data_IF_989490039076
#
_entry.id   IF_989490039076
#
_cell.length_a   1.000
_cell.length_b   1.000
_cell.length_c   1.000
_cell.angle_alpha   90.00
_cell.angle_beta   90.00
_cell.angle_gamma   90.00
#
_symmetry.space_group_name_H-M   'P 1'
#
loop_
_entity.id
_entity.type
_entity.pdbx_description
1 polymer ?
#
# COMPACT_ATOMS: atom_id res chain seq x y z
N UNK A 1 -3.40 -15.85 -21.88
CA UNK A 1 -3.29 -14.87 -21.07
C UNK A 1 -2.91 -14.67 -20.16
N UNK A 2 -1.99 -13.13 -20.03
CA UNK A 2 -1.18 -12.79 -19.11
C UNK A 2 -1.64 -12.80 -17.73
N UNK A 3 -1.37 -12.99 -16.20
CA UNK A 3 -2.07 -13.95 -15.78
C UNK A 3 -1.48 -12.21 -14.64
N UNK A 4 -0.56 -11.44 -14.57
CA UNK A 4 -0.55 -10.23 -13.63
C UNK A 4 -1.49 -9.23 -14.75
N UNK A 5 -1.82 -9.25 -15.62
CA UNK A 5 -3.02 -8.55 -16.81
C UNK A 5 -4.24 -8.57 -16.07
N UNK A 6 -4.86 -10.28 -15.37
CA UNK A 6 -5.91 -10.50 -15.14
C UNK A 6 -6.00 -9.72 -13.66
N UNK A 7 -4.95 -9.76 -12.36
CA UNK A 7 -4.95 -9.43 -11.40
C UNK A 7 -5.12 -7.86 -11.74
N UNK A 8 -4.43 -7.10 -12.38
CA UNK A 8 -4.96 -5.77 -12.58
C UNK A 8 -6.17 -5.33 -12.76
N UNK A 9 -6.63 -6.19 -14.28
CA UNK A 9 -8.11 -5.55 -14.43
C UNK A 9 -8.96 -6.64 -13.23
N UNK A 10 -8.66 -7.22 -12.33
CA UNK A 10 -9.48 -7.73 -10.63
C UNK A 10 -9.20 -6.67 -10.10
N UNK A 11 -7.96 -5.79 -9.82
CA UNK A 11 -8.12 -4.32 -8.98
C UNK A 11 -8.59 -3.35 -9.48
N UNK A 12 -9.19 -3.64 -11.00
CA UNK A 12 -10.17 -1.81 -11.19
C UNK A 12 -11.35 -2.69 -10.68
N UNK A 13 -11.90 -3.78 -10.73
CA UNK A 13 -13.46 -4.14 -9.83
C UNK A 13 -13.25 -4.01 -8.43
N UNK A 14 -12.12 -4.25 -7.94
CA UNK A 14 -12.60 -5.01 -6.40
C UNK A 14 -11.73 -3.66 -5.52
N UNK A 15 -10.73 -2.96 -6.12
CA UNK A 15 -9.62 -1.99 -5.49
C UNK A 15 -10.66 -0.86 -5.65
N UNK A 16 -9.77 0.51 -4.95
CA UNK A 16 -9.93 1.59 -4.59
C UNK A 16 -8.66 2.52 -5.54
N UNK A 17 -9.14 3.46 -5.91
CA UNK A 17 -8.48 4.38 -6.97
C UNK A 17 -7.32 5.13 -5.83
N UNK A 18 -6.23 4.36 -6.17
CA UNK A 18 -4.71 5.27 -4.71
C UNK A 18 -3.73 6.01 -5.70
N UNK A 19 -2.68 6.56 -4.92
CA UNK A 19 -1.89 7.69 -5.76
C UNK A 19 -0.42 6.79 -4.54
N UNK A 20 0.56 6.49 -5.15
CA UNK A 20 2.08 6.88 -4.63
C UNK A 20 2.75 8.22 -4.58
N UNK A 21 3.18 8.67 -3.31
CA UNK A 21 3.71 10.13 -3.35
C UNK A 21 5.09 9.42 -2.64
N UNK A 22 6.16 10.01 -3.22
CA UNK A 22 7.55 9.82 -2.38
C UNK A 22 8.23 11.22 -3.17
N UNK A 23 8.48 11.38 -1.62
CA UNK A 23 8.47 12.75 -1.52
C UNK A 23 8.14 14.50 -2.60
N UNK A 24 8.58 14.41 -3.39
CA UNK A 24 7.78 15.64 -4.47
C UNK A 24 7.42 14.96 -5.56
N UNK A 25 7.80 13.58 -6.03
CA UNK A 25 6.84 12.42 -7.16
C UNK A 25 5.66 12.01 -6.35
N UNK A 26 4.62 12.10 -7.45
CA UNK A 26 3.38 11.41 -7.45
C UNK A 26 3.06 10.35 -8.67
N UNK A 27 2.66 9.16 -8.26
CA UNK A 27 2.20 8.31 -9.30
C UNK A 27 1.05 8.77 -10.02
N UNK A 28 1.02 8.23 -11.55
CA UNK A 28 -0.01 8.35 -11.69
C UNK A 28 -1.65 7.42 -10.92
N UNK A 29 -2.52 7.50 -11.20
CA UNK A 29 -3.69 7.08 -10.26
C UNK A 29 -3.82 5.61 -11.14
N UNK A 30 -4.05 4.45 -9.86
CA UNK A 30 -3.98 3.33 -10.44
C UNK A 30 -5.19 2.43 -8.86
N UNK A 31 -5.82 1.04 -9.36
CA UNK A 31 -6.57 1.09 -8.54
C UNK A 31 -5.59 -0.12 -7.69
N UNK A 32 -5.59 -0.32 -6.32
CA UNK A 32 -4.88 -1.26 -5.20
C UNK A 32 -6.24 -1.55 -4.34
N UNK A 33 -6.19 -2.85 -3.53
CA UNK A 33 -6.96 -2.87 -2.55
C UNK A 33 -6.30 -2.61 -1.45
N UNK A 34 -7.10 -1.91 -0.54
CA UNK A 34 -6.67 -1.51 0.72
C UNK A 34 -7.52 -2.20 2.15
N UNK A 35 -7.33 -3.10 2.99
CA UNK A 35 -8.33 -3.81 3.79
C UNK A 35 -7.68 -4.07 4.78
N UNK A 36 -8.25 -3.30 6.00
CA UNK A 36 -7.67 -3.74 7.41
C UNK A 36 -7.98 -4.67 8.00
N UNK A 37 -6.71 -5.27 8.80
CA UNK A 37 -6.74 -6.45 9.00
C UNK A 37 -7.31 -6.72 10.47
N UNK A 38 -7.97 -7.38 10.50
CA UNK A 38 -9.35 -7.22 11.82
C UNK A 38 -8.80 -8.23 13.01
N UNK A 39 -7.22 -8.98 13.03
CA UNK A 39 -7.12 -10.33 14.09
C UNK A 39 -5.74 -10.11 14.54
N UNK A 40 -4.96 -9.43 13.60
CA UNK A 40 -3.48 -9.17 13.52
C UNK A 40 -2.82 -8.60 15.22
N UNK A 41 -3.99 -7.33 15.00
CA UNK A 41 -3.65 -6.19 15.86
C UNK A 41 -3.32 -6.41 17.68
N UNK A 42 -3.95 -7.67 18.20
CA UNK A 42 -4.05 -7.72 19.40
C UNK A 42 -2.72 -7.38 20.40
N UNK A 43 -1.79 -7.66 20.05
CA UNK A 43 -0.61 -7.41 20.87
C UNK A 43 0.73 -6.09 20.29
N UNK A 44 0.21 -5.61 19.44
CA UNK A 44 1.03 -4.02 19.69
C UNK A 44 0.58 -2.90 19.54
N UNK A 45 0.29 -2.29 20.94
CA UNK A 45 -0.05 -1.25 21.70
C UNK A 45 0.64 -0.17 21.27
N UNK A 46 1.67 -0.01 20.61
CA UNK A 46 3.15 1.04 20.71
C UNK A 46 2.48 2.10 19.38
N UNK A 47 2.40 3.05 20.03
CA UNK A 47 2.06 4.11 19.07
C UNK A 47 3.43 4.68 18.73
N UNK A 48 3.88 4.11 17.67
CA UNK A 48 5.40 4.79 17.07
C UNK A 48 4.51 6.64 15.89
N UNK A 49 5.66 7.25 16.99
CA UNK A 49 5.75 8.69 15.87
C UNK A 49 6.81 8.21 14.98
N UNK A 50 6.62 8.27 13.61
CA UNK A 50 7.90 8.45 12.39
C UNK A 50 8.35 9.40 12.13
N UNK A 51 9.30 10.04 11.50
CA UNK A 51 9.41 10.95 11.07
C UNK A 51 8.78 11.86 9.86
N UNK A 52 7.15 10.49 9.23
CA UNK A 52 6.45 11.25 9.23
C UNK A 52 4.82 11.49 9.35
N UNK A 53 5.17 11.11 10.71
CA UNK A 53 3.69 11.90 11.77
C UNK A 53 3.82 10.60 12.82
N UNK A 54 2.23 10.81 13.43
CA UNK A 54 1.34 9.65 13.94
C UNK A 54 0.99 8.71 13.01
N UNK A 55 1.37 7.74 13.95
CA UNK A 55 0.84 6.29 12.59
C UNK A 55 -0.62 5.38 13.73
N UNK A 56 -1.32 5.23 13.20
CA UNK A 56 -2.60 4.14 13.27
C UNK A 56 -2.03 3.12 14.30
N UNK A 57 -2.70 1.99 15.14
CA UNK A 57 -2.11 0.89 15.29
C UNK A 57 -2.69 0.29 14.59
N UNK A 58 -3.64 0.32 13.39
CA UNK A 58 -4.21 -0.55 12.70
C UNK A 58 -3.47 -0.85 11.87
N UNK A 59 -3.57 -2.44 11.55
CA UNK A 59 -2.23 -2.71 9.94
C UNK A 59 -3.68 -2.77 8.75
N UNK A 60 -3.04 -2.29 7.66
CA UNK A 60 -4.14 -2.57 6.37
C UNK A 60 -3.11 -3.32 5.44
N UNK A 61 -3.49 -4.35 4.83
CA UNK A 61 -3.02 -4.86 3.59
C UNK A 61 -3.11 -4.00 2.44
N UNK A 62 -1.91 -4.06 1.74
CA UNK A 62 -1.83 -3.21 0.14
C UNK A 62 -1.90 -4.54 -0.38
N UNK A 63 -2.84 -4.70 -1.46
CA UNK A 63 -2.19 -5.26 -2.97
C UNK A 63 -2.66 -4.67 -4.40
N UNK A 64 -1.77 -4.43 -5.17
CA UNK A 64 -1.10 -3.51 -5.97
C UNK A 64 -0.81 -3.73 -7.58
N UNK A 65 -1.18 -3.40 -8.78
CA UNK A 65 -0.58 -4.05 -9.74
C UNK A 65 0.60 -4.06 -10.10
N UNK A 66 0.90 -4.80 -10.84
CA UNK A 66 2.25 -5.41 -11.43
C UNK A 66 3.01 -3.97 -11.83
N UNK A 67 2.18 -3.36 -12.40
CA UNK A 67 2.86 -2.12 -13.03
C UNK A 67 3.66 -0.47 -12.32
N UNK A 68 3.07 -0.87 -10.51
CA UNK A 68 3.24 0.42 -10.37
C UNK A 68 4.12 -0.27 -8.80
N UNK A 69 5.21 -0.24 -9.31
CA UNK A 69 6.38 -0.93 -8.40
C UNK A 69 6.87 -0.03 -6.81
N UNK A 70 5.95 -0.77 -6.01
CA UNK A 70 6.43 -0.51 -4.78
C UNK A 70 7.63 -0.45 -4.24
N UNK A 71 8.86 -1.58 -4.74
CA UNK A 71 9.73 -2.19 -3.71
C UNK A 71 10.92 -0.52 -3.93
N UNK A 72 10.63 -0.48 -5.21
CA UNK A 72 11.81 1.46 -5.54
C UNK A 72 11.03 2.61 -4.47
N UNK A 73 10.26 2.43 -3.95
CA UNK A 73 10.15 3.68 -3.11
C UNK A 73 10.54 3.65 -1.88
N UNK A 74 10.61 4.98 -1.34
CA UNK A 74 11.34 5.01 -0.08
C UNK A 74 10.45 4.77 1.32
N UNK A 75 11.36 4.56 2.36
CA UNK A 75 10.69 4.43 3.65
C UNK A 75 9.23 5.30 3.24
N UNK A 76 9.61 6.47 3.54
CA UNK A 76 8.85 7.57 3.87
C UNK A 76 7.72 7.91 2.61
N UNK A 77 7.70 6.93 1.41
CA UNK A 77 6.31 7.09 0.71
C UNK A 77 5.34 6.36 0.89
N UNK A 78 4.24 7.21 0.70
CA UNK A 78 3.12 7.32 0.95
C UNK A 78 1.97 6.93 -0.18
N UNK A 79 1.09 5.85 0.55
CA UNK A 79 -0.15 5.78 -0.49
C UNK A 79 -1.35 6.61 0.17
N UNK A 80 -1.96 7.27 -1.12
CA UNK A 80 -2.96 8.43 -0.81
C UNK A 80 -3.96 7.76 -1.06
N UNK A 81 -5.49 7.71 -0.20
CA UNK A 81 -6.37 6.75 -0.63
C UNK A 81 -7.48 7.67 -0.12
N UNK A 82 -7.89 9.04 -1.18
CA UNK A 82 -9.04 9.80 -0.47
C UNK A 82 -8.28 11.16 0.07
N UNK A 83 -9.09 11.51 1.35
CA UNK A 83 -8.31 12.23 2.24
C UNK A 83 -7.17 10.99 3.48
N UNK A 84 -7.44 10.54 3.35
CA UNK A 84 -6.40 9.10 4.00
C UNK A 84 -4.96 8.89 3.31
N UNK A 85 -3.92 9.06 4.46
CA UNK A 85 -2.52 8.80 3.90
C UNK A 85 -1.75 7.23 4.75
N UNK A 86 -1.52 6.80 3.99
CA UNK A 86 -0.42 5.38 4.86
C UNK A 86 0.71 5.61 4.34
N UNK A 87 0.97 4.72 5.32
CA UNK A 87 3.00 4.06 4.86
C UNK A 87 3.10 2.79 4.81
N UNK A 88 4.24 2.21 4.29
CA UNK A 88 4.43 1.24 3.77
C UNK A 88 5.28 0.65 5.29
N UNK A 89 4.83 -0.59 5.97
CA UNK A 89 6.16 -1.34 6.98
C UNK A 89 5.95 -2.40 6.57
N UNK A 90 6.06 -2.92 5.29
CA UNK A 90 6.35 -4.18 4.59
C UNK A 90 6.24 -4.12 3.19
N UNK A 91 7.26 -4.48 2.12
CA UNK A 91 6.76 -4.25 0.70
C UNK A 91 7.00 -6.10 0.03
N UNK A 92 6.65 -6.39 -0.46
CA UNK A 92 7.02 -7.59 -1.15
C UNK A 92 6.41 -7.59 -2.73
N UNK A 93 7.46 -8.02 -3.54
CA UNK A 93 7.01 -8.67 -5.26
C UNK A 93 6.33 -9.70 -4.91
N UNK A 94 5.15 -10.22 -5.93
CA UNK A 94 5.06 -11.34 -5.47
C UNK A 94 4.90 -11.81 -7.29
N UNK A 95 5.87 -12.67 -7.55
CA UNK A 95 6.28 -13.26 -8.91
C UNK A 95 5.98 -14.68 -8.90
N UNK A 96 5.96 -15.23 -10.21
CA UNK A 96 5.44 -16.79 -10.50
C UNK A 96 5.88 -17.42 -11.57
N UNK A 97 6.85 -17.92 -11.93
CA UNK A 97 7.46 -18.37 -13.40
C UNK A 97 7.75 -17.34 -13.94
N UNK A 98 8.72 -16.33 -13.20
CA UNK A 98 9.66 -15.33 -13.71
C UNK A 98 8.83 -13.86 -13.69
N UNK A 99 7.84 -14.33 -13.85
CA UNK A 99 7.17 -12.84 -14.19
C UNK A 99 6.05 -12.36 -13.20
N UNK A 100 6.27 -11.15 -12.90
CA UNK A 100 5.94 -9.99 -11.73
C UNK A 100 4.40 -10.05 -11.77
N UNK A 101 3.66 -10.94 -10.58
CA UNK A 101 2.06 -10.62 -10.79
C UNK A 101 1.49 -9.42 -10.28
N UNK A 102 2.04 -9.14 -9.03
CA UNK A 102 1.19 -7.94 -7.83
C UNK A 102 2.45 -7.71 -7.21
N UNK A 103 2.15 -6.19 -6.33
CA UNK A 103 3.07 -5.72 -5.32
C UNK A 103 1.80 -5.97 -4.33
N UNK A 104 2.54 -6.87 -2.97
CA UNK A 104 1.57 -6.63 -1.89
C UNK A 104 2.46 -5.85 -0.70
N UNK A 105 1.85 -5.19 0.47
CA UNK A 105 1.93 -4.66 1.53
C UNK A 105 1.67 -4.72 2.61
N UNK A 106 1.84 -4.36 3.80
CA UNK A 106 1.47 -4.03 5.55
C UNK A 106 1.76 -2.50 5.62
N UNK A 107 0.45 -2.13 5.64
CA UNK A 107 0.00 -0.44 5.91
C UNK A 107 -0.27 -0.02 7.43
N UNK A 108 0.26 1.26 7.39
CA UNK A 108 0.11 2.03 8.62
C UNK A 108 -0.71 3.71 8.24
N UNK A 109 -2.14 3.51 8.60
CA UNK A 109 -2.79 4.90 8.40
C UNK A 109 -2.03 6.19 8.86
N UNK A 110 -1.99 7.34 8.92
CA UNK A 110 -0.87 8.32 8.95
C UNK A 110 -1.78 9.33 9.71
N UNK A 111 -1.82 9.50 11.01
CA UNK A 111 -2.90 10.59 11.63
C UNK A 111 -2.44 11.79 11.13
N UNK A 112 -2.94 12.82 10.59
CA UNK A 112 -2.41 14.12 10.34
C UNK A 112 -2.12 14.69 11.73
N UNK A 113 -1.32 15.40 12.11
CA UNK A 113 -1.38 16.42 12.78
C UNK A 113 -1.99 17.59 12.33
N UNK A 114 -3.57 17.46 13.39
CA UNK A 114 -4.26 18.26 13.27
C UNK A 114 -3.50 19.51 13.40
#
# INVERSE_FOLDING_TARGET
MNRALKIKNSLQKAGKQVFLKDGEWISTPFFAVIAQKWRSNRSNFELERTPAGRVSKDYFTFIGPYNHNIMRLSENARVLFGEEEFIFKKKEEVSAGGEILFYWGVLRKVWGAQ
#
